data_IF_272661169914
#
_entry.id   IF_272661169914
#
_cell.length_a   1.000
_cell.length_b   1.000
_cell.length_c   1.000
_cell.angle_alpha   90.00
_cell.angle_beta   90.00
_cell.angle_gamma   90.00
#
_symmetry.space_group_name_H-M   'P 1'
#
loop_
_entity.id
_entity.type
_entity.pdbx_description
1 polymer ?
#
# COMPACT_ATOMS: atom_id res chain seq x y z
N UNK A 1 -3.36 5.43 -8.35
CA UNK A 1 -3.71 6.09 -9.76
C UNK A 1 -5.05 6.80 -9.55
N UNK A 2 -4.82 8.05 -9.73
CA UNK A 2 -5.65 9.32 -9.18
C UNK A 2 -7.56 9.14 -9.59
N UNK A 3 -7.25 9.12 -11.04
CA UNK A 3 -8.56 9.16 -11.84
C UNK A 3 -9.50 7.52 -12.35
N UNK A 4 -8.35 6.75 -12.17
CA UNK A 4 -9.17 4.89 -12.14
C UNK A 4 -9.56 4.83 -13.73
N UNK A 5 -9.23 5.66 -14.74
CA UNK A 5 -9.57 5.36 -15.84
C UNK A 5 -9.05 4.89 -16.73
N UNK A 6 -9.60 3.85 -17.43
CA UNK A 6 -9.06 2.61 -18.49
C UNK A 6 -7.63 3.61 -19.50
N UNK A 7 -7.86 4.84 -20.05
CA UNK A 7 -6.69 5.63 -20.51
C UNK A 7 -5.41 5.41 -19.24
N UNK A 8 -6.18 6.02 -18.19
CA UNK A 8 -4.85 5.90 -17.35
C UNK A 8 -4.01 4.66 -16.92
N UNK A 9 -4.64 3.77 -16.75
CA UNK A 9 -4.40 2.38 -16.33
C UNK A 9 -3.72 1.97 -17.57
N UNK A 10 -3.84 2.25 -18.79
CA UNK A 10 -2.71 1.81 -19.77
C UNK A 10 -1.57 2.50 -20.48
N UNK A 11 -2.11 3.72 -19.69
CA UNK A 11 -0.61 4.71 -19.67
C UNK A 11 0.64 4.25 -18.78
N UNK A 12 -0.08 3.95 -17.53
CA UNK A 12 0.74 3.64 -16.63
C UNK A 12 1.72 2.03 -16.95
N UNK A 13 0.63 0.98 -17.53
CA UNK A 13 1.18 -0.05 -17.85
C UNK A 13 2.52 0.29 -18.85
N UNK A 14 2.46 0.92 -19.92
CA UNK A 14 2.77 1.78 -21.08
C UNK A 14 4.47 2.06 -20.63
N UNK A 15 4.40 2.94 -19.08
CA UNK A 15 5.27 3.74 -18.39
C UNK A 15 6.36 2.71 -17.51
N UNK A 16 5.37 1.51 -17.62
CA UNK A 16 6.09 0.66 -16.22
C UNK A 16 6.78 -0.02 -17.57
N UNK A 17 6.33 -0.40 -18.28
CA UNK A 17 7.39 -1.61 -19.49
C UNK A 17 8.13 -0.57 -20.16
N UNK A 18 8.42 0.48 -20.18
CA UNK A 18 9.42 1.61 -20.35
C UNK A 18 10.85 1.89 -19.48
N UNK A 19 10.62 1.27 -18.25
CA UNK A 19 11.48 1.77 -17.34
C UNK A 19 11.45 -0.16 -16.77
N UNK A 20 11.46 -0.96 -17.50
CA UNK A 20 12.23 -2.35 -17.20
C UNK A 20 10.62 -3.13 -16.54
N UNK A 21 9.55 -2.74 -15.74
CA UNK A 21 8.74 -3.01 -15.17
C UNK A 21 7.93 -4.27 -16.13
N UNK A 22 8.42 -5.10 -15.41
CA UNK A 22 7.10 -6.08 -16.63
C UNK A 22 5.64 -6.30 -16.19
N UNK A 23 5.21 -6.04 -14.59
CA UNK A 23 3.99 -6.60 -13.75
C UNK A 23 4.12 -5.46 -12.93
N UNK A 24 2.82 -4.60 -12.58
CA UNK A 24 2.60 -4.13 -11.36
C UNK A 24 1.18 -4.39 -10.88
N UNK A 25 0.94 -3.82 -9.82
CA UNK A 25 -0.56 -3.48 -9.12
C UNK A 25 -1.40 -2.45 -9.30
N UNK A 26 -2.12 -1.91 -9.84
CA UNK A 26 -3.18 -1.14 -9.68
C UNK A 26 -3.27 -0.68 -8.51
N UNK A 27 -2.97 0.45 -8.30
CA UNK A 27 -2.99 0.62 -6.84
C UNK A 27 -3.90 1.78 -6.60
N UNK A 28 -4.91 2.20 -5.51
CA UNK A 28 -6.02 2.82 -5.29
C UNK A 28 -4.97 4.12 -4.49
N UNK A 29 -5.32 5.40 -4.32
CA UNK A 29 -5.35 6.06 -3.13
C UNK A 29 -7.01 6.08 -2.55
N UNK A 30 -6.88 6.70 -1.47
CA UNK A 30 -8.15 6.82 -0.86
C UNK A 30 -9.03 7.61 -1.71
N UNK A 31 -10.33 7.14 -1.86
CA UNK A 31 -11.44 7.67 -2.22
C UNK A 31 -12.61 7.11 -1.65
N UNK A 32 -13.50 7.83 -2.21
CA UNK A 32 -15.02 7.15 -2.01
C UNK A 32 -15.27 5.86 -2.70
N UNK A 33 -16.14 4.91 -1.77
CA UNK A 33 -16.28 3.71 -2.22
C UNK A 33 -16.68 3.83 -3.81
N UNK A 34 -18.11 4.45 -3.89
CA UNK A 34 -18.05 4.53 -5.53
C UNK A 34 -16.59 4.92 -6.84
N UNK A 35 -15.83 6.10 -6.31
CA UNK A 35 -14.97 5.93 -7.29
C UNK A 35 -13.69 4.82 -6.77
N UNK A 36 -13.34 3.90 -6.10
CA UNK A 36 -13.04 2.52 -5.82
C UNK A 36 -13.63 1.48 -7.42
N UNK A 37 -15.01 1.37 -6.88
CA UNK A 37 -15.87 0.75 -7.57
C UNK A 37 -15.52 0.97 -8.94
N UNK A 38 -15.44 2.22 -9.15
CA UNK A 38 -15.37 2.62 -10.65
C UNK A 38 -13.66 2.45 -10.95
N UNK A 39 -12.73 2.62 -10.20
CA UNK A 39 -11.68 2.06 -10.54
C UNK A 39 -11.13 1.04 -10.77
N UNK A 40 -12.14 0.16 -9.84
CA UNK A 40 -11.77 -1.35 -9.90
C UNK A 40 -12.67 -2.39 -11.50
N UNK A 41 -13.90 -1.36 -11.79
CA UNK A 41 -14.32 -1.60 -12.67
C UNK A 41 -13.52 -1.15 -14.30
N UNK A 42 -13.30 -0.20 -14.50
CA UNK A 42 -11.71 -0.10 -15.20
C UNK A 42 -10.57 -1.04 -15.29
N UNK A 43 -10.01 -1.81 -14.25
CA UNK A 43 -9.08 -2.48 -14.45
C UNK A 43 -9.72 -3.73 -14.89
N UNK A 44 -10.93 -4.00 -14.32
CA UNK A 44 -11.38 -5.38 -15.01
C UNK A 44 -11.34 -5.25 -16.40
N UNK A 45 -11.46 -4.30 -17.03
CA UNK A 45 -12.23 -4.14 -18.49
C UNK A 45 -10.65 -3.93 -19.61
N UNK A 46 -9.77 -3.45 -18.26
CA UNK A 46 -7.89 -3.48 -19.20
C UNK A 46 -7.59 -4.71 -18.64
N UNK A 47 -7.59 -5.07 -17.97
CA UNK A 47 -6.71 -6.37 -17.63
C UNK A 47 -6.73 -7.54 -19.13
N UNK A 48 -5.79 -7.96 -18.88
CA UNK A 48 -5.28 -8.84 -20.30
C UNK A 48 -5.15 -8.17 -21.52
N UNK A 49 -5.26 -6.89 -21.68
CA UNK A 49 -5.36 -6.11 -22.95
C UNK A 49 -4.50 -4.61 -22.75
N UNK A 50 -3.60 -5.14 -21.55
CA UNK A 50 -2.14 -4.15 -21.23
C UNK A 50 -1.79 -3.82 -22.87
N UNK A 51 -1.06 -2.34 -23.25
CA UNK A 51 -0.42 -2.07 -23.64
C UNK A 51 1.32 -2.42 -23.76
N UNK A 52 1.54 -2.37 -22.26
CA UNK A 52 2.50 -2.80 -21.85
C UNK A 52 2.76 -3.33 -20.40
N UNK A 53 3.33 -3.21 -19.78
CA UNK A 53 3.08 -4.12 -18.31
C UNK A 53 2.22 -4.55 -18.36
N UNK A 54 2.35 -6.11 -17.66
CA UNK A 54 0.93 -6.90 -16.82
C UNK A 54 -0.14 -5.93 -15.72
N UNK A 55 -0.97 -6.45 -15.50
CA UNK A 55 -1.66 -6.23 -13.91
C UNK A 55 -1.74 -7.42 -13.64
N UNK A 56 -0.79 -7.15 -12.62
CA UNK A 56 -0.95 -8.43 -11.64
C UNK A 56 -2.03 -8.52 -10.65
N UNK A 57 -2.65 -7.52 -10.32
CA UNK A 57 -3.92 -7.37 -9.75
C UNK A 57 -4.21 -6.19 -9.31
N UNK A 58 -4.37 -5.21 -7.84
CA UNK A 58 -5.29 -4.32 -7.50
C UNK A 58 -4.63 -4.26 -5.98
N UNK A 59 -3.59 -3.48 -5.61
CA UNK A 59 -3.28 -2.87 -4.38
C UNK A 59 -4.77 -1.92 -3.64
N UNK A 60 -4.91 -1.82 -2.93
CA UNK A 60 -6.02 -0.89 -2.09
C UNK A 60 -5.04 0.11 -0.91
N UNK A 61 -4.74 1.04 -1.16
CA UNK A 61 -3.80 2.04 -0.28
C UNK A 61 -5.04 2.65 0.20
N UNK A 62 -5.20 2.46 1.44
CA UNK A 62 -6.59 3.14 1.98
C UNK A 62 -7.88 2.71 1.62
N UNK A 63 -9.28 3.59 1.82
CA UNK A 63 -8.72 4.86 2.60
C UNK A 63 -9.10 4.26 4.55
N UNK A 64 -8.65 3.32 4.83
CA UNK A 64 -8.67 2.87 6.21
C UNK A 64 -7.43 3.25 6.64
N UNK A 65 -6.84 4.55 6.51
CA UNK A 65 -6.03 5.19 6.91
C UNK A 65 -5.80 6.12 8.25
N UNK A 66 -5.09 6.75 9.18
CA UNK A 66 -4.96 7.48 10.17
C UNK A 66 -4.59 8.82 9.92
N UNK A 67 -5.25 9.88 9.97
CA UNK A 67 -5.53 11.24 9.49
C UNK A 67 -4.40 11.89 9.86
N UNK A 68 -4.01 11.61 10.96
CA UNK A 68 -2.31 11.88 11.50
C UNK A 68 -0.85 11.93 10.45
N UNK A 69 -1.34 10.63 9.60
CA UNK A 69 -0.24 10.15 8.89
C UNK A 69 -0.77 9.81 7.77
N UNK A 70 -1.77 10.88 7.20
CA UNK A 70 -2.46 10.73 5.62
C UNK A 70 -1.11 11.03 4.63
N UNK A 71 -0.31 12.19 4.95
CA UNK A 71 0.60 11.98 3.97
C UNK A 71 -0.08 13.02 2.87
N UNK A 72 -0.11 12.89 1.34
CA UNK A 72 -0.79 13.19 0.35
C UNK A 72 -2.23 12.07 0.10
N UNK A 73 -2.31 11.70 1.19
CA UNK A 73 -4.00 11.09 0.96
C UNK A 73 -5.03 12.26 1.39
N UNK A 74 -6.44 12.74 0.56
CA UNK A 74 -6.86 13.48 1.06
C UNK A 74 -8.26 12.74 2.36
N UNK A 75 -7.67 13.71 2.86
CA UNK A 75 -8.78 13.11 4.34
C UNK A 75 -9.86 13.33 4.54
N UNK A 76 -10.78 13.65 3.67
CA UNK A 76 -12.07 13.99 3.62
C UNK A 76 -12.93 12.69 3.24
N UNK A 77 -12.12 11.92 2.63
CA UNK A 77 -12.62 9.77 2.20
C UNK A 77 -11.70 9.43 3.02
N UNK A 78 -10.71 9.93 3.89
CA UNK A 78 -10.46 8.63 4.96
C UNK A 78 -11.37 7.86 6.28
N UNK A 79 -11.57 6.98 6.39
CA UNK A 79 -12.49 6.68 7.56
C UNK A 79 -11.88 5.05 8.36
N UNK A 80 -13.01 4.55 9.27
CA UNK A 80 -12.58 4.07 9.97
C UNK A 80 -12.56 2.31 8.98
N UNK A 81 -11.77 1.46 9.30
CA UNK A 81 -11.92 0.10 8.92
C UNK A 81 -13.19 -0.53 9.00
N UNK A 82 -13.89 -0.72 7.92
CA UNK A 82 -14.87 -1.54 7.94
C UNK A 82 -15.02 -2.48 6.96
N UNK A 83 -15.33 -3.90 7.88
CA UNK A 83 -15.30 -5.75 7.13
C UNK A 83 -16.86 -5.03 6.29
N UNK A 84 -17.79 -4.76 6.38
CA UNK A 84 -18.70 -4.56 5.19
C UNK A 84 -18.16 -3.67 4.17
N UNK A 85 -17.91 -3.13 4.24
CA UNK A 85 -17.28 -2.10 3.10
C UNK A 85 -16.90 -3.25 2.46
N UNK A 86 -15.31 -3.52 3.23
CA UNK A 86 -14.47 -4.41 2.54
C UNK A 86 -15.37 -5.19 2.03
N UNK A 87 -15.79 -5.91 2.54
CA UNK A 87 -16.44 -7.09 1.91
C UNK A 87 -17.35 -6.86 0.38
N UNK A 88 -18.08 -5.35 0.47
CA UNK A 88 -18.35 -4.97 -0.87
C UNK A 88 -17.68 -4.79 -2.03
N UNK A 89 -16.33 -4.15 -1.48
CA UNK A 89 -15.20 -4.03 -2.19
C UNK A 89 -14.92 -5.63 -2.75
N UNK A 90 -14.76 -6.41 -2.03
CA UNK A 90 -14.04 -7.84 -2.66
C UNK A 90 -15.20 -8.47 -3.64
N UNK A 91 -16.48 -8.30 -2.93
CA UNK A 91 -17.76 -8.73 -4.46
C UNK A 91 -17.18 -8.46 -5.79
N UNK A 92 -17.07 -6.93 -5.90
CA UNK A 92 -16.17 -6.70 -7.42
C UNK A 92 -15.40 -6.71 -7.76
N UNK A 93 -14.32 -7.00 -6.99
CA UNK A 93 -12.79 -6.84 -7.30
C UNK A 93 -12.83 -8.61 -7.37
N UNK A 94 -12.93 -9.29 -6.59
CA UNK A 94 -12.91 -10.82 -6.32
C UNK A 94 -11.07 -10.87 -6.05
N UNK A 95 -10.91 -11.85 -7.06
CA UNK A 95 -9.48 -12.24 -6.75
C UNK A 95 -8.94 -11.52 -7.55
N UNK A 96 -8.69 -10.07 -7.71
CA UNK A 96 -7.50 -9.08 -8.07
C UNK A 96 -7.33 -8.19 -7.00
N UNK A 97 -8.13 -8.42 -6.22
CA UNK A 97 -7.35 -7.75 -4.80
C UNK A 97 -5.84 -8.90 -4.23
N UNK A 98 -4.95 -8.14 -4.37
CA UNK A 98 -3.68 -8.82 -3.95
C UNK A 98 -3.26 -8.12 -2.73
N UNK A 99 -3.68 -7.10 -2.31
CA UNK A 99 -2.30 -6.40 -1.28
C UNK A 99 -3.54 -5.42 -0.95
N UNK A 100 -3.59 -5.03 0.53
CA UNK A 100 -4.27 -3.94 1.27
C UNK A 100 -3.69 -3.25 2.20
N UNK A 101 -3.49 -2.02 2.20
CA UNK A 101 -3.14 -1.11 3.11
C UNK A 101 -3.82 -0.41 4.34
N UNK A 102 -3.57 -0.70 5.43
CA UNK A 102 -4.46 0.15 6.75
C UNK A 102 -3.91 0.14 7.70
N UNK A 103 -4.19 0.78 8.21
CA UNK A 103 -3.59 1.33 9.69
C UNK A 103 -4.43 0.85 10.87
N UNK A 104 -3.49 -0.28 11.32
CA UNK A 104 -3.96 -1.22 12.25
C UNK A 104 -4.49 -0.72 13.96
N UNK A 105 -4.40 0.76 14.28
CA UNK A 105 -4.80 1.42 15.63
C UNK A 105 -5.98 1.73 15.21
N UNK A 106 -6.57 1.91 14.52
CA UNK A 106 -7.82 2.43 14.26
C UNK A 106 -8.65 1.73 14.92
N UNK A 107 -9.96 1.83 15.10
CA UNK A 107 -10.96 1.00 15.74
C UNK A 107 -11.65 0.30 14.58
N UNK A 108 -11.95 -0.96 14.64
CA UNK A 108 -12.06 -2.06 13.56
C UNK A 108 -11.06 -2.76 12.76
N UNK A 109 -9.64 -1.84 13.20
CA UNK A 109 -8.26 -2.17 12.53
C UNK A 109 -8.13 -3.95 12.44
N UNK A 110 -8.10 -4.56 13.88
CA UNK A 110 -7.71 -5.66 13.87
C UNK A 110 -8.60 -6.46 13.44
N UNK A 111 -10.02 -6.19 13.70
CA UNK A 111 -10.68 -7.18 12.88
C UNK A 111 -11.26 -6.97 10.80
N UNK A 112 -11.13 -6.58 10.50
CA UNK A 112 -10.26 -5.84 9.73
C UNK A 112 -8.90 -6.78 8.88
N UNK A 113 -7.98 -6.53 9.78
CA UNK A 113 -6.67 -7.72 9.45
C UNK A 113 -7.27 -9.15 9.53
N UNK A 114 -7.92 -9.22 10.38
CA UNK A 114 -8.32 -10.85 10.18
C UNK A 114 -9.55 -11.18 9.32
N UNK A 115 -10.03 -10.59 8.94
CA UNK A 115 -11.22 -10.29 7.66
C UNK A 115 -10.05 -10.68 6.30
N UNK A 116 -9.69 -9.94 5.90
CA UNK A 116 -8.14 -9.80 4.87
C UNK A 116 -7.45 -10.99 4.96
N UNK A 117 -6.70 -11.56 6.35
CA UNK A 117 -6.75 -13.10 6.18
C UNK A 117 -7.07 -14.19 5.72
N UNK A 118 -8.06 -14.59 6.32
CA UNK A 118 -9.18 -15.21 5.40
C UNK A 118 -9.24 -15.02 4.19
N UNK A 119 -9.38 -14.19 3.51
CA UNK A 119 -9.24 -13.70 1.85
C UNK A 119 -8.31 -14.13 1.45
N UNK A 120 -6.74 -14.13 2.31
CA UNK A 120 -5.52 -14.88 1.40
C UNK A 120 -4.94 -13.52 0.43
N UNK A 121 -4.90 -12.68 1.30
CA UNK A 121 -4.49 -10.79 0.92
C UNK A 121 -3.42 -10.56 1.36
N UNK A 122 -2.36 -9.76 0.56
CA UNK A 122 -1.16 -9.29 1.43
C UNK A 122 -1.80 -8.28 2.20
N UNK A 123 -1.32 -8.00 3.69
CA UNK A 123 -1.89 -7.09 4.58
C UNK A 123 -0.65 -6.14 4.88
N UNK A 124 -0.71 -5.35 4.35
CA UNK A 124 0.52 -4.17 4.15
C UNK A 124 -0.47 -3.11 5.67
N UNK A 125 0.45 -2.57 6.41
CA UNK A 125 0.75 -1.65 7.21
C UNK A 125 1.67 0.06 6.81
N UNK A 126 0.68 0.78 6.49
CA UNK A 126 1.09 2.12 6.15
C UNK A 126 0.24 3.60 6.81
N UNK A 127 0.43 4.83 6.81
CA UNK A 127 -0.39 5.97 7.16
C UNK A 127 -1.07 5.51 8.98
N UNK A 128 -0.50 5.46 9.55
CA UNK A 128 -0.48 4.33 10.69
C UNK A 128 0.44 5.46 12.12
N UNK A 129 -0.17 5.44 13.04
CA UNK A 129 0.51 6.04 14.18
C UNK A 129 0.27 5.31 15.12
N UNK A 130 0.41 3.93 14.86
CA UNK A 130 0.65 2.62 15.71
C UNK A 130 1.77 2.83 16.36
N UNK A 131 1.55 2.58 17.84
CA UNK A 131 2.24 1.90 18.54
C UNK A 131 3.24 0.74 18.42
N UNK A 132 4.68 0.14 18.76
CA UNK A 132 5.30 -0.60 18.55
C UNK A 132 4.48 -1.98 18.92
N UNK A 133 3.01 -2.01 19.97
CA UNK A 133 2.56 -3.27 20.79
C UNK A 133 1.68 -3.09 19.93
N UNK A 134 1.07 -2.17 19.14
CA UNK A 134 0.17 -2.24 18.38
C UNK A 134 0.10 -3.06 16.96
N UNK A 135 1.52 -2.60 16.37
CA UNK A 135 2.09 -3.38 15.36
C UNK A 135 2.76 -4.79 15.60
N UNK A 136 3.02 -5.36 16.60
CA UNK A 136 3.07 -6.71 17.10
C UNK A 136 2.12 -7.41 17.10
N UNK A 137 0.71 -6.62 17.09
CA UNK A 137 -0.55 -7.61 17.80
C UNK A 137 -1.01 -7.65 15.95
N UNK A 138 -0.94 -6.45 15.05
CA UNK A 138 -1.27 -6.49 13.92
C UNK A 138 -0.33 -7.80 13.15
N UNK A 139 0.92 -7.58 13.21
CA UNK A 139 1.34 -9.00 12.50
C UNK A 139 1.35 -10.11 13.00
N UNK A 140 1.20 -10.16 14.24
CA UNK A 140 0.84 -11.48 14.92
C UNK A 140 -0.59 -12.40 14.23
N UNK A 141 -1.08 -11.12 13.67
CA UNK A 141 -2.64 -10.91 13.56
C UNK A 141 -2.85 -11.81 11.76
N UNK A 142 -1.69 -11.19 11.08
CA UNK A 142 -1.38 -11.60 9.88
C UNK A 142 -0.73 -10.30 9.29
N UNK A 143 -0.83 -9.47 9.39
CA UNK A 143 -0.32 -8.41 8.72
C UNK A 143 1.31 -9.04 8.35
N UNK A 144 1.88 -8.77 7.40
CA UNK A 144 3.28 -8.97 6.75
C UNK A 144 3.91 -8.50 5.60
N UNK A 145 3.56 -7.27 5.66
CA UNK A 145 4.28 -5.95 4.63
C UNK A 145 3.79 -4.72 5.40
N UNK A 146 5.03 -3.60 4.91
CA UNK A 146 4.71 -2.41 5.02
C UNK A 146 5.23 -1.91 3.70
N UNK A 147 3.89 -1.00 3.84
CA UNK A 147 4.17 -0.16 2.75
C UNK A 147 4.88 1.23 2.74
N UNK A 148 5.77 1.79 2.13
CA UNK A 148 6.83 2.41 1.81
C UNK A 148 7.62 3.15 3.00
N UNK A 149 8.09 1.58 3.80
CA UNK A 149 8.38 2.02 4.97
C UNK A 149 8.68 3.31 5.02
N UNK A 150 9.05 4.03 6.98
CA UNK A 150 9.20 5.32 6.97
C UNK A 150 8.51 6.28 6.61
N UNK A 151 7.77 6.42 5.79
CA UNK A 151 6.67 7.60 4.94
C UNK A 151 5.57 7.31 5.30
N UNK A 152 5.22 8.29 6.22
CA UNK A 152 3.48 8.76 6.67
C UNK A 152 3.20 7.10 7.73
N UNK A 153 4.18 7.42 8.99
CA UNK A 153 4.56 6.60 9.66
C UNK A 153 4.81 7.54 11.07
N UNK A 154 4.44 6.65 12.49
CA UNK A 154 5.10 7.55 13.60
C UNK A 154 7.06 7.32 13.60
N UNK A 155 7.12 8.40 13.55
CA UNK A 155 8.69 8.13 13.84
C UNK A 155 9.40 7.45 14.98
N UNK A 156 10.59 6.93 14.98
CA UNK A 156 11.30 6.22 16.04
C UNK A 156 11.99 6.66 16.89
N UNK A 157 11.11 6.71 18.03
CA UNK A 157 11.95 7.45 19.39
C UNK A 157 12.11 6.23 20.60
N UNK A 158 13.46 6.40 21.59
CA UNK A 158 14.16 5.27 22.16
C UNK A 158 13.04 4.95 22.98
N UNK A 159 12.14 5.56 23.78
CA UNK A 159 10.84 4.95 24.57
C UNK A 159 9.72 4.91 23.98
N UNK A 160 9.69 5.28 22.67
CA UNK A 160 8.03 4.45 21.66
C UNK A 160 8.17 4.25 20.28
N UNK A 161 9.16 3.07 19.59
CA UNK A 161 9.93 2.72 18.71
C UNK A 161 8.84 2.65 17.34
N UNK A 162 7.43 2.57 17.96
CA UNK A 162 6.41 2.40 16.53
C UNK A 162 6.74 1.33 15.71
N UNK A 163 5.80 1.65 14.76
CA UNK A 163 5.82 0.40 13.69
C UNK A 163 7.25 0.13 12.90
N UNK A 164 7.79 0.83 12.95
CA UNK A 164 9.27 0.61 12.06
C UNK A 164 10.29 -0.22 12.96
N UNK A 165 10.20 0.14 14.24
CA UNK A 165 11.00 -0.86 15.01
C UNK A 165 10.56 -1.91 14.93
N UNK A 166 9.04 -2.28 15.08
CA UNK A 166 8.58 -3.72 15.20
C UNK A 166 8.25 -4.10 14.20
N UNK A 167 8.58 -3.53 13.04
CA UNK A 167 8.71 -4.60 11.40
C UNK A 167 10.49 -4.71 11.33
N UNK A 168 11.12 -3.95 11.53
CA UNK A 168 12.61 -4.43 11.68
C UNK A 168 12.88 -6.00 12.57
N UNK A 169 12.15 -5.93 13.70
CA UNK A 169 12.00 -7.47 14.40
C UNK A 169 11.45 -8.74 13.81
N UNK A 170 10.93 -8.26 12.96
CA UNK A 170 9.92 -9.40 12.64
C UNK A 170 10.35 -10.16 11.21
N UNK A 171 11.00 -11.18 11.17
CA UNK A 171 11.99 -11.42 9.94
C UNK A 171 10.71 -11.81 8.62
N UNK A 172 9.66 -12.36 8.94
CA UNK A 172 8.57 -12.59 7.60
C UNK A 172 8.07 -11.62 7.22
N UNK A 173 8.09 -9.99 8.22
CA UNK A 173 7.59 -9.07 7.34
C UNK A 173 8.44 -8.15 6.41
N UNK A 174 7.99 -8.29 5.25
CA UNK A 174 8.54 -7.21 4.12
C UNK A 174 8.67 -5.68 4.00
N UNK A 175 9.46 -4.96 3.67
CA UNK A 175 9.49 -3.59 3.92
C UNK A 175 9.39 -3.04 2.26
N UNK A 176 8.92 -2.31 1.92
CA UNK A 176 8.58 -1.35 0.80
C UNK A 176 9.60 -0.24 1.19
N UNK A 177 10.57 0.45 0.00
CA UNK A 177 11.57 1.42 0.07
C UNK A 177 11.27 1.85 -1.55
N UNK A 178 10.89 3.39 -1.40
CA UNK A 178 11.17 4.25 -2.32
C UNK A 178 12.74 5.08 -2.53
N UNK A 179 13.30 4.13 -3.53
CA UNK A 179 14.91 4.30 -3.71
C UNK A 179 15.16 5.56 -4.87
N UNK A 180 14.38 7.14 -4.24
CA UNK A 180 14.52 8.33 -5.42
C UNK A 180 16.09 9.33 -4.50
N UNK A 181 15.99 9.03 -3.38
CA UNK A 181 17.03 9.44 -2.65
C UNK A 181 16.59 11.03 -2.21
N UNK A 182 15.32 11.02 -2.56
CA UNK A 182 13.75 12.04 -1.72
C UNK A 182 13.63 11.67 -0.51
N UNK A 183 12.50 10.26 -0.77
CA UNK A 183 12.04 10.01 0.29
C UNK A 183 12.73 8.92 1.22
N UNK A 184 13.64 8.84 0.91
CA UNK A 184 14.87 8.17 1.77
C UNK A 184 15.93 8.20 1.46
N UNK A 185 16.46 9.33 2.69
CA UNK A 185 18.29 9.59 2.84
C UNK A 185 18.79 8.14 2.93
N UNK A 186 20.05 7.74 1.83
CA UNK A 186 20.86 6.79 1.68
C UNK A 186 20.97 6.33 2.57
N UNK A 187 21.50 6.48 3.91
CA UNK A 187 21.83 5.51 5.31
C UNK A 187 20.28 4.84 5.93
N UNK A 188 19.12 5.53 5.26
CA UNK A 188 18.18 4.61 6.01
C UNK A 188 17.98 3.21 4.71
N UNK A 189 18.39 3.64 3.69
CA UNK A 189 18.26 2.50 2.62
C UNK A 189 19.26 1.41 3.12
N UNK A 190 20.44 1.77 3.70
CA UNK A 190 21.61 0.74 3.81
C UNK A 190 21.23 0.43 5.36
N UNK A 191 20.49 0.63 5.96
CA UNK A 191 19.69 0.29 7.29
C UNK A 191 19.36 -0.97 7.14
N UNK A 192 17.68 -0.12 6.14
CA UNK A 192 16.92 -1.53 6.06
C UNK A 192 17.06 -2.82 5.32
N UNK A 193 18.28 -2.57 4.44
CA UNK A 193 18.92 -3.83 3.88
C UNK A 193 20.24 -4.15 4.73
N UNK A 194 20.26 -3.95 5.96
CA UNK A 194 21.38 -4.67 6.77
C UNK A 194 20.49 -5.47 7.95
N UNK A 195 19.18 -5.02 8.06
CA UNK A 195 18.47 -5.77 8.83
C UNK A 195 17.32 -6.37 8.31
N UNK A 196 17.21 -6.34 6.91
CA UNK A 196 15.91 -7.07 6.39
C UNK A 196 16.64 -8.12 5.39
N UNK A 197 17.85 -7.80 4.54
CA UNK A 197 18.18 -8.12 3.58
C UNK A 197 17.37 -8.51 2.36
N UNK A 198 18.23 -9.27 1.54
CA UNK A 198 17.63 -8.46 -0.26
C UNK A 198 15.83 -9.01 0.01
N UNK A 199 15.82 -10.67 0.61
CA UNK A 199 14.86 -11.06 0.42
C UNK A 199 13.74 -10.36 1.31
N UNK A 200 13.94 -9.35 2.24
CA UNK A 200 12.68 -8.84 3.38
C UNK A 200 12.45 -7.25 2.55
N UNK A 201 13.14 -6.76 1.56
CA UNK A 201 12.98 -5.39 1.03
C UNK A 201 12.18 -5.84 -0.30
N UNK A 202 11.62 -4.68 -0.58
CA UNK A 202 10.46 -4.55 -1.93
C UNK A 202 10.83 -3.18 -2.10
N UNK A 203 11.61 -2.86 -3.73
CA UNK A 203 11.88 -1.92 -3.78
C UNK A 203 10.50 -1.16 -5.37
N UNK A 204 10.17 -0.04 -4.32
CA UNK A 204 8.61 0.28 -5.23
C UNK A 204 8.85 1.17 -5.70
N UNK A 205 7.91 1.90 -6.68
CA UNK A 205 8.08 3.86 -7.05
C UNK A 205 7.27 4.79 -6.73
N UNK A 206 6.30 4.18 -5.61
CA UNK A 206 5.18 4.91 -5.18
C UNK A 206 4.62 5.69 -6.36
N UNK A 207 4.62 5.69 -7.41
CA UNK A 207 4.83 6.89 -8.55
C UNK A 207 3.61 7.41 -9.10
N UNK A 208 3.00 8.09 -8.23
CA UNK A 208 2.03 9.09 -8.71
C UNK A 208 1.80 9.40 -10.47
N UNK A 209 0.76 9.65 -10.99
CA UNK A 209 0.55 10.11 -12.59
C UNK A 209 1.90 10.99 -12.96
N UNK A 210 2.32 11.73 -12.60
CA UNK A 210 3.77 12.69 -12.53
C UNK A 210 4.25 11.91 -12.88
N UNK A 211 4.81 11.25 -13.13
CA UNK A 211 5.68 9.67 -13.55
C UNK A 211 6.20 9.85 -15.01
N UNK A 212 7.34 11.01 -15.22
CA UNK A 212 7.97 10.77 -16.43
C UNK A 212 6.70 12.02 -17.26
N UNK A 213 6.10 12.72 -17.21
CA UNK A 213 5.73 14.41 -17.78
C UNK A 213 6.87 14.53 -16.91
N UNK A 214 7.72 16.12 -17.43
CA UNK A 214 8.57 16.05 -16.97
C UNK A 214 7.83 17.70 -16.05
N UNK A 215 8.69 18.49 -15.58
CA UNK A 215 7.99 20.12 -14.21
C UNK A 215 7.67 20.64 -15.64
N UNK A 216 6.26 20.82 -15.13
CA UNK A 216 5.13 21.68 -15.89
C UNK A 216 5.64 22.78 -16.62
#
# INVERSE_FOLDING_TARGET
MMDGTERSIQEVSLRCAATGCTSFLATSVSSTIKDLIDMIRSVKRVIGKEEGAKIAGIHLEGPYLNPKRKGMQNESVLRQPDVNEMNEIFKEAGSLIKMVTVAPELPGGMDLIAFLKRKGVIIALAHSDATYDEAKQAFNAGATHITHCFNGMRPIHHRDPGLIVAAFEEKYVSLQAIVDNVHLHPAIIRLMHRLKGPDGMVLITDALQAMGVGDG
#
